data_IF_211228756556
#
_entry.id   IF_211228756556
#
_cell.length_a   1.000
_cell.length_b   1.000
_cell.length_c   1.000
_cell.angle_alpha   90.00
_cell.angle_beta   90.00
_cell.angle_gamma   90.00
#
_symmetry.space_group_name_H-M   'P 1'
#
loop_
_entity.id
_entity.type
_entity.pdbx_description
1 polymer ?
#
# COMPACT_ATOMS: atom_id res chain seq x y z
N UNK A 1 1.00 16.11 -17.98
CA UNK A 1 1.41 15.71 -16.43
C UNK A 1 1.57 14.35 -16.58
N UNK A 2 2.53 13.60 -15.99
CA UNK A 2 2.36 11.98 -16.04
C UNK A 2 1.49 11.63 -15.21
N UNK A 3 0.70 10.82 -15.18
CA UNK A 3 -0.40 10.15 -13.73
C UNK A 3 0.31 9.47 -12.90
N UNK A 4 0.93 8.10 -13.59
CA UNK A 4 2.45 7.64 -12.44
C UNK A 4 2.53 8.55 -11.28
N UNK A 5 3.09 9.33 -11.60
CA UNK A 5 3.54 10.49 -10.97
C UNK A 5 2.90 11.09 -10.36
N UNK A 6 1.55 11.41 -10.41
CA UNK A 6 0.84 11.54 -9.71
C UNK A 6 -0.09 10.35 -8.55
N UNK A 7 -0.38 9.50 -9.23
CA UNK A 7 -0.84 8.11 -8.41
C UNK A 7 0.55 8.34 -6.99
N UNK A 8 1.89 8.36 -7.56
CA UNK A 8 2.93 7.78 -6.63
C UNK A 8 3.21 9.25 -5.20
N UNK A 9 2.45 10.44 -5.82
CA UNK A 9 2.37 11.70 -4.74
C UNK A 9 1.46 11.49 -4.04
N UNK A 10 0.42 11.20 -4.64
CA UNK A 10 -1.26 10.67 -3.67
C UNK A 10 -1.13 9.68 -3.09
N UNK A 11 -0.53 8.42 -3.41
CA UNK A 11 -0.30 7.52 -2.87
C UNK A 11 0.79 7.71 -1.33
N UNK A 12 1.44 8.17 -1.55
CA UNK A 12 3.20 9.16 -0.53
C UNK A 12 2.03 10.18 0.79
N UNK A 13 0.94 10.88 -0.06
CA UNK A 13 -0.01 11.73 0.99
C UNK A 13 -1.01 10.96 1.73
N UNK A 14 -1.30 9.91 1.01
CA UNK A 14 -2.23 8.83 1.78
C UNK A 14 -1.26 8.51 3.15
N UNK A 15 0.11 8.01 3.50
CA UNK A 15 0.73 7.44 4.14
C UNK A 15 1.25 8.51 5.06
N UNK A 16 1.10 9.97 5.07
CA UNK A 16 0.96 10.93 6.11
C UNK A 16 0.12 10.89 6.84
N UNK A 17 0.49 11.60 8.14
CA UNK A 17 -0.20 12.07 9.34
C UNK A 17 0.09 12.95 9.98
N UNK A 18 -0.05 14.16 10.33
CA UNK A 18 0.14 15.64 11.02
C UNK A 18 -0.35 15.61 12.14
N UNK A 19 -0.14 15.60 13.54
CA UNK A 19 -1.05 15.83 14.95
C UNK A 19 -1.83 17.08 14.56
N UNK A 20 -1.36 17.89 13.48
CA UNK A 20 -2.25 19.38 13.25
C UNK A 20 -2.80 19.11 12.00
N UNK A 21 -3.28 17.81 11.43
CA UNK A 21 -4.32 17.69 9.89
C UNK A 21 -5.51 16.95 10.53
N UNK A 22 -6.16 17.41 10.54
CA UNK A 22 -7.60 16.33 10.93
C UNK A 22 -7.73 15.21 10.10
N UNK A 23 -7.95 14.28 11.03
CA UNK A 23 -7.63 12.17 9.90
C UNK A 23 -8.20 12.01 8.78
N UNK A 24 -9.04 13.26 8.54
CA UNK A 24 -9.64 13.22 6.86
C UNK A 24 -8.49 12.85 5.45
N UNK A 25 -7.88 14.01 5.87
CA UNK A 25 -6.55 14.13 4.73
C UNK A 25 -5.97 12.95 4.31
N UNK A 26 -6.00 11.68 5.19
CA UNK A 26 -5.32 10.66 4.70
C UNK A 26 -5.89 9.99 3.65
N UNK A 27 -7.81 9.92 3.99
CA UNK A 27 -8.77 9.31 2.85
C UNK A 27 -8.92 9.87 2.17
N UNK A 28 -8.68 11.18 1.98
CA UNK A 28 -8.78 11.94 0.52
C UNK A 28 -7.90 11.68 0.12
N UNK A 29 -6.54 11.87 0.08
CA UNK A 29 -5.49 11.41 -0.36
C UNK A 29 -5.39 10.09 -1.17
N UNK A 30 -5.97 8.90 -0.18
CA UNK A 30 -6.31 7.71 -0.67
C UNK A 30 -7.06 7.39 -1.67
N UNK A 31 -8.60 8.60 -1.82
CA UNK A 31 -9.17 7.90 -3.00
C UNK A 31 -9.01 8.55 -4.07
N UNK A 32 -7.70 9.63 -4.04
CA UNK A 32 -7.12 10.30 -5.52
C UNK A 32 -6.44 8.89 -6.12
N UNK A 33 -5.28 8.57 -5.22
CA UNK A 33 -4.80 7.35 -5.51
C UNK A 33 -4.98 6.47 -6.05
N UNK A 34 -6.12 5.65 -5.50
CA UNK A 34 -7.31 4.85 -5.72
C UNK A 34 -7.82 4.89 -7.48
N UNK A 35 -8.36 5.82 -7.44
CA UNK A 35 -9.01 7.01 -8.73
C UNK A 35 -7.86 6.54 -9.87
N UNK A 36 -6.53 6.96 -9.68
CA UNK A 36 -5.50 7.04 -10.38
C UNK A 36 -5.32 5.80 -10.97
N UNK A 37 -5.03 4.49 -9.76
CA UNK A 37 -5.07 3.21 -10.29
C UNK A 37 -6.03 2.64 -11.16
N UNK A 38 -7.14 2.80 -11.12
CA UNK A 38 -8.15 2.57 -11.50
C UNK A 38 -8.54 2.94 -13.21
N UNK A 39 -8.14 4.37 -13.12
CA UNK A 39 -7.71 5.11 -14.38
C UNK A 39 -6.77 4.50 -15.40
N UNK A 40 -5.62 3.91 -14.78
CA UNK A 40 -4.24 3.67 -15.09
C UNK A 40 -4.77 1.80 -15.51
N UNK A 41 -5.85 1.75 -15.50
CA UNK A 41 -6.29 0.15 -15.62
C UNK A 41 -5.26 -0.88 -14.50
N UNK A 42 -4.59 0.10 -13.49
CA UNK A 42 -3.37 -1.66 -12.73
C UNK A 42 -4.64 -2.08 -11.90
N UNK A 43 -5.70 -1.91 -11.25
CA UNK A 43 -6.76 -3.15 -11.01
C UNK A 43 -6.91 -4.41 -12.04
N UNK A 44 -6.30 -4.37 -13.40
CA UNK A 44 -6.22 -5.44 -14.41
C UNK A 44 -5.08 -5.93 -14.02
N UNK A 45 -4.71 -7.55 -14.89
CA UNK A 45 -3.87 -8.03 -15.04
C UNK A 45 -2.97 -7.73 -16.21
N UNK A 46 -1.84 -7.43 -16.23
CA UNK A 46 -0.89 -6.81 -17.03
C UNK A 46 -0.69 -7.69 -17.94
N UNK A 47 -0.38 -9.08 -17.64
CA UNK A 47 -0.26 -10.30 -18.35
C UNK A 47 -1.00 -10.76 -19.30
N UNK A 48 -2.38 -10.39 -19.05
CA UNK A 48 -3.27 -10.68 -20.57
C UNK A 48 -2.26 -10.36 -21.51
N UNK A 49 -2.88 -11.11 -22.18
CA UNK A 49 -2.55 -11.24 -24.29
C UNK A 49 -2.68 -9.84 -24.97
N UNK A 50 -4.20 -9.07 -24.25
CA UNK A 50 -5.27 -8.62 -24.27
C UNK A 50 -4.40 -7.11 -24.22
N UNK A 51 -3.37 -6.90 -23.40
CA UNK A 51 -2.45 -5.63 -23.09
C UNK A 51 -1.35 -5.73 -24.41
N UNK A 52 -1.15 -3.98 -24.59
CA UNK A 52 -0.88 -3.28 -25.15
C UNK A 52 1.51 -3.97 -25.34
N UNK A 53 1.64 -4.48 -26.20
CA UNK A 53 2.59 -5.12 -26.41
C UNK A 53 4.00 -4.18 -26.08
N UNK A 54 3.57 -2.97 -25.93
CA UNK A 54 5.15 -1.88 -25.78
C UNK A 54 4.86 -1.81 -23.96
N UNK A 55 4.51 -2.28 -23.28
CA UNK A 55 4.87 -2.23 -21.79
C UNK A 55 5.41 -3.55 -21.41
N UNK A 56 6.82 -2.91 -21.02
CA UNK A 56 7.88 -3.49 -20.42
C UNK A 56 7.65 -4.39 -19.03
N UNK A 57 8.68 -5.30 -18.55
CA UNK A 57 8.33 -5.70 -17.82
C UNK A 57 8.41 -5.46 -16.41
N UNK A 58 9.48 -4.33 -16.06
CA UNK A 58 9.78 -3.50 -15.42
C UNK A 58 8.54 -2.43 -14.60
N UNK A 59 7.37 -2.42 -16.09
CA UNK A 59 6.07 -0.92 -16.06
C UNK A 59 5.42 -2.62 -15.17
N UNK A 60 5.08 -3.63 -15.32
CA UNK A 60 4.20 -4.47 -14.93
C UNK A 60 4.20 -4.52 -13.71
N UNK A 61 5.96 -5.26 -13.55
CA UNK A 61 6.15 -5.15 -12.07
C UNK A 61 5.55 -3.95 -11.02
N UNK A 62 6.24 -2.40 -11.65
CA UNK A 62 5.98 -1.45 -10.99
C UNK A 62 4.26 -0.88 -10.76
N UNK A 63 3.61 -1.23 -11.75
CA UNK A 63 1.74 -1.17 -11.70
C UNK A 63 1.41 -2.27 -10.48
N UNK A 64 1.75 -3.42 -10.67
CA UNK A 64 1.69 -4.23 -9.85
C UNK A 64 1.74 -4.26 -8.11
N UNK A 65 2.98 -3.58 -8.44
CA UNK A 65 3.28 -2.93 -7.05
C UNK A 65 2.65 -1.61 -6.07
N UNK A 66 2.32 -0.62 -7.28
CA UNK A 66 1.35 0.51 -7.30
C UNK A 66 0.02 0.13 -6.56
N UNK A 67 -0.84 -0.91 -7.18
CA UNK A 67 -1.97 -1.66 -6.94
C UNK A 67 -2.38 -1.66 -5.30
N UNK A 68 -1.64 -3.04 -5.21
CA UNK A 68 -1.34 -3.88 -3.93
C UNK A 68 -1.02 -3.17 -2.84
N UNK A 69 0.13 -2.03 -3.25
CA UNK A 69 -0.22 -0.56 -1.96
C UNK A 69 -1.25 -0.29 -1.83
N UNK A 70 -2.29 0.37 -3.05
CA UNK A 70 -3.21 1.54 -2.64
C UNK A 70 -4.31 0.23 -1.88
N UNK A 71 -3.79 -1.11 -2.36
CA UNK A 71 -5.03 -2.16 -1.88
C UNK A 71 -4.83 -2.00 -0.53
N UNK A 72 -3.74 -2.63 -0.05
CA UNK A 72 -3.24 -2.69 1.38
C UNK A 72 -3.71 -1.46 2.56
N UNK A 73 -3.31 -0.27 1.50
CA UNK A 73 -3.28 0.63 2.50
C UNK A 73 -5.18 1.06 2.67
N UNK A 74 -5.85 0.80 1.52
CA UNK A 74 -7.19 0.95 1.53
C UNK A 74 -7.74 0.32 2.80
N UNK A 75 -7.37 -0.76 3.10
CA UNK A 75 -7.88 -2.05 4.07
C UNK A 75 -7.42 -1.25 5.15
N UNK A 76 -6.38 -1.46 5.86
CA UNK A 76 -5.58 -0.48 7.02
C UNK A 76 -6.44 0.87 7.56
N UNK A 77 -6.55 1.24 6.15
CA UNK A 77 -6.99 3.10 6.29
C UNK A 77 -8.26 2.87 7.46
N UNK A 78 -9.17 1.78 6.75
CA UNK A 78 -10.28 1.56 6.78
C UNK A 78 -11.09 1.40 8.12
N UNK A 79 -9.98 0.65 8.77
CA UNK A 79 -10.08 -0.17 9.66
C UNK A 79 -10.07 1.24 10.43
N UNK A 80 -8.55 1.98 10.12
CA UNK A 80 -8.25 2.67 11.50
C UNK A 80 -9.51 3.79 11.70
N UNK A 81 -10.02 4.35 10.90
CA UNK A 81 -11.15 5.36 10.62
C UNK A 81 -12.40 4.94 10.62
N UNK A 82 -12.85 3.86 10.60
CA UNK A 82 -14.29 3.02 10.67
C UNK A 82 -14.79 3.07 9.48
N UNK A 83 -14.14 3.56 7.88
CA UNK A 83 -14.52 3.66 6.96
C UNK A 83 -15.13 2.09 6.21
N UNK A 84 -15.64 2.19 5.13
CA UNK A 84 -16.05 1.06 3.86
C UNK A 84 -14.91 1.16 2.92
N UNK A 85 -14.50 -0.05 2.90
CA UNK A 85 -13.11 -0.17 2.02
C UNK A 85 -13.75 0.91 0.35
N UNK A 86 -12.78 0.78 0.07
CA UNK A 86 -13.09 1.80 -1.79
C UNK A 86 -12.55 0.84 -3.11
N UNK A 87 -11.92 -0.08 -2.42
CA UNK A 87 -11.22 -1.43 -3.28
C UNK A 87 -12.51 -2.49 -3.04
N UNK A 88 -12.99 -2.98 -4.06
CA UNK A 88 -13.48 -4.38 -4.68
C UNK A 88 -12.75 -5.32 -4.82
N UNK A 89 -12.77 -6.78 -4.78
CA UNK A 89 -11.62 -7.22 -5.18
C UNK A 89 -12.39 -8.08 -6.37
N UNK A 90 -13.54 -8.10 -6.63
CA UNK A 90 -14.48 -9.31 -7.42
C UNK A 90 -14.38 -8.16 -8.99
N UNK A 91 -14.17 -6.65 -8.50
CA UNK A 91 -14.28 -6.31 -9.74
C UNK A 91 -12.38 -5.81 -10.64
N UNK A 92 -11.60 -6.50 -9.46
CA UNK A 92 -10.09 -6.77 -10.45
C UNK A 92 -9.56 -8.48 -10.42
N UNK A 93 -8.90 -7.98 -11.14
CA UNK A 93 -7.88 -9.21 -11.92
C UNK A 93 -6.52 -9.48 -12.35
N UNK A 94 -5.89 -8.46 -11.37
CA UNK A 94 -4.28 -7.95 -11.00
C UNK A 94 -3.69 -9.84 -10.23
N UNK A 95 -2.62 -9.88 -10.69
CA UNK A 95 -2.19 -11.23 -10.19
C UNK A 95 -2.24 -10.97 -9.01
N UNK A 96 -1.75 -11.84 -7.78
CA UNK A 96 -1.15 -11.59 -6.67
C UNK A 96 0.58 -11.13 -6.55
N UNK A 97 1.08 -10.47 -5.60
CA UNK A 97 2.23 -10.09 -6.02
C UNK A 97 3.00 -11.13 -5.50
N UNK A 98 4.23 -10.82 -6.26
CA UNK A 98 5.51 -11.53 -5.90
C UNK A 98 6.70 -11.05 -5.82
N UNK A 99 7.45 -11.68 -5.14
CA UNK A 99 9.03 -11.03 -4.75
C UNK A 99 9.25 -10.60 -5.57
N UNK A 100 9.25 -10.84 -7.16
CA UNK A 100 10.09 -10.58 -8.17
C UNK A 100 9.73 -9.17 -8.47
N UNK A 101 8.33 -8.92 -8.19
CA UNK A 101 7.58 -7.38 -8.48
C UNK A 101 8.19 -6.21 -7.58
N UNK A 102 8.97 -6.64 -6.17
CA UNK A 102 9.83 -5.63 -5.58
C UNK A 102 11.18 -5.72 -6.14
N UNK A 103 12.22 -6.88 -6.19
CA UNK A 103 13.60 -6.77 -7.12
C UNK A 103 13.89 -6.05 -8.42
N UNK A 104 12.76 -6.36 -9.21
CA UNK A 104 12.81 -6.08 -10.52
C UNK A 104 13.64 -4.47 -10.89
N UNK A 105 13.54 -3.81 -9.44
CA UNK A 105 13.60 -2.50 -9.76
C UNK A 105 14.89 -2.18 -9.15
N UNK A 106 15.92 -3.34 -8.67
CA UNK A 106 17.11 -3.57 -7.73
C UNK A 106 18.44 -3.67 -8.57
N UNK A 107 17.97 -5.08 -9.85
CA UNK A 107 18.64 -5.69 -10.66
C UNK A 107 19.48 -4.50 -11.06
N UNK A 108 19.46 -3.38 -11.83
CA UNK A 108 19.96 -2.57 -12.67
C UNK A 108 20.71 -1.10 -12.04
N UNK A 109 20.27 -1.48 -10.67
CA UNK A 109 21.03 -0.19 -10.12
C UNK A 109 22.65 0.08 -9.88
N UNK A 110 23.06 1.18 -9.51
CA UNK A 110 24.74 1.72 -9.39
C UNK A 110 25.02 1.43 -8.48
N UNK A 111 26.13 0.93 -8.09
CA UNK A 111 26.62 0.44 -6.97
C UNK A 111 26.61 1.30 -5.75
N UNK A 112 26.43 2.89 -5.62
CA UNK A 112 25.66 3.77 -5.41
C UNK A 112 24.86 3.45 -4.88
N UNK A 113 23.94 3.72 -5.64
CA UNK A 113 22.27 3.14 -5.14
C UNK A 113 22.50 2.20 -4.42
N UNK A 114 23.18 1.06 -4.88
CA UNK A 114 22.68 -0.04 -4.22
C UNK A 114 23.35 0.19 -2.29
N UNK A 115 23.70 1.33 -2.49
CA UNK A 115 24.86 0.94 -0.63
C UNK A 115 23.28 1.47 0.19
N UNK A 116 22.30 2.11 -0.60
CA UNK A 116 21.12 2.41 0.11
C UNK A 116 20.25 1.51 0.27
N UNK A 117 20.30 0.36 0.09
CA UNK A 117 19.84 -0.83 -0.04
C UNK A 117 19.74 -1.66 1.23
N UNK A 118 18.65 -2.31 1.92
CA UNK A 118 18.97 -2.57 3.17
C UNK A 118 19.58 -4.24 2.90
N UNK A 119 20.38 -4.61 2.92
CA UNK A 119 21.02 -5.90 3.06
C UNK A 119 20.22 -7.07 3.01
N UNK A 120 19.03 -7.33 3.82
CA UNK A 120 18.11 -8.22 3.43
C UNK A 120 16.61 -7.95 2.61
N UNK A 121 16.70 -7.59 1.70
CA UNK A 121 16.27 -7.04 0.74
C UNK A 121 14.61 -8.38 0.34
N UNK A 122 14.84 -9.11 0.08
CA UNK A 122 14.74 -10.45 -0.35
C UNK A 122 13.76 -10.73 0.53
N UNK A 123 14.10 -10.35 1.79
CA UNK A 123 13.15 -10.86 3.04
C UNK A 123 12.46 -9.37 3.40
N UNK A 124 13.09 -8.83 3.26
CA UNK A 124 11.91 -7.21 3.20
C UNK A 124 10.75 -7.54 1.82
N UNK A 125 11.39 -8.20 0.89
CA UNK A 125 9.99 -8.33 -0.24
C UNK A 125 9.19 -9.60 0.05
N UNK A 126 9.69 -10.87 0.55
CA UNK A 126 8.69 -11.74 1.01
C UNK A 126 8.02 -10.83 2.34
N UNK A 127 8.16 -10.54 3.45
CA UNK A 127 7.40 -9.68 3.85
C UNK A 127 5.88 -8.52 3.23
N UNK A 128 6.94 -8.39 2.51
CA UNK A 128 5.56 -7.44 1.47
C UNK A 128 4.21 -8.36 0.99
N UNK A 129 5.28 -9.14 0.21
CA UNK A 129 3.85 -9.98 0.01
C UNK A 129 3.28 -10.90 0.91
N UNK A 130 3.59 -11.21 1.86
CA UNK A 130 2.59 -11.81 3.35
C UNK A 130 1.81 -10.21 3.95
N UNK A 131 2.25 -8.88 3.90
CA UNK A 131 1.66 -8.09 4.39
C UNK A 131 0.39 -7.39 3.61
N UNK A 132 0.63 -7.89 1.90
CA UNK A 132 -0.71 -7.64 0.79
C UNK A 132 -1.92 -8.68 1.54
N UNK A 133 -1.50 -10.19 1.44
CA UNK A 133 -2.33 -11.43 2.11
C UNK A 133 -2.85 -11.22 3.76
N UNK A 134 -1.95 -10.62 4.13
CA UNK A 134 -3.05 -10.38 5.66
C UNK A 134 -3.81 -9.13 5.35
N UNK A 135 -3.28 -8.20 4.47
CA UNK A 135 -4.45 -6.58 4.41
C UNK A 135 -5.80 -7.37 4.02
N UNK A 136 -5.10 -8.78 2.83
CA UNK A 136 -6.81 -9.05 2.21
C UNK A 136 -7.96 -9.76 2.99
N UNK A 137 -7.49 -10.68 4.41
CA UNK A 137 -7.86 -11.19 5.11
C UNK A 137 -8.66 -9.93 5.84
N UNK A 138 -7.62 -8.75 6.55
CA UNK A 138 -8.32 -7.68 7.19
C UNK A 138 -9.71 -6.90 6.17
N UNK A 139 -9.70 -7.25 4.98
CA UNK A 139 -10.76 -6.47 4.09
C UNK A 139 -12.27 -7.85 4.20
N UNK A 140 -11.63 -8.79 4.23
CA UNK A 140 -12.67 -9.83 4.79
C UNK A 140 -13.28 -9.69 5.87
N UNK A 141 -12.86 -9.41 6.86
CA UNK A 141 -13.26 -8.97 8.07
C UNK A 141 -13.81 -7.86 8.33
N UNK A 142 -13.41 -6.64 7.59
CA UNK A 142 -14.01 -5.28 7.60
C UNK A 142 -15.64 -5.73 6.64
N UNK A 143 -15.58 -6.25 5.64
CA UNK A 143 -16.79 -6.74 5.01
C UNK A 143 -17.57 -7.75 6.01
N UNK A 144 -17.04 -8.40 6.54
CA UNK A 144 -18.12 -9.43 7.56
C UNK A 144 -19.07 -8.61 8.24
N UNK A 145 -18.07 -7.17 9.25
CA UNK A 145 -18.40 -6.51 10.45
C UNK A 145 -19.30 -5.21 9.81
N UNK A 146 -18.92 -4.39 9.13
CA UNK A 146 -19.28 -3.60 8.66
C UNK A 146 -20.15 -2.98 7.32
N UNK A 147 -20.59 -4.06 7.14
CA UNK A 147 -21.58 -3.98 6.04
C UNK A 147 -22.91 -3.84 6.72
N UNK A 148 -23.92 -2.68 6.46
CA UNK A 148 -25.24 -1.99 6.82
C UNK A 148 -26.35 -3.03 6.11
N UNK A 149 -26.12 -4.17 5.34
CA UNK A 149 -27.21 -4.86 5.01
C UNK A 149 -27.08 -6.14 4.61
N UNK A 150 -26.09 -6.52 5.70
CA UNK A 150 -25.89 -8.11 5.74
C UNK A 150 -26.56 -8.59 6.73
N UNK A 151 -26.86 -9.90 6.82
CA UNK A 151 -26.99 -10.87 7.96
C UNK A 151 -26.10 -10.70 9.04
N UNK A 152 -26.32 -10.74 10.39
CA UNK A 152 -25.16 -10.86 11.34
C UNK A 152 -24.40 -12.14 11.13
N UNK A 153 -22.89 -12.46 10.59
CA UNK A 153 -22.19 -13.59 10.65
C UNK A 153 -22.22 -14.48 11.82
N UNK A 154 -22.53 -15.96 11.17
CA UNK A 154 -22.55 -16.71 12.09
C UNK A 154 -21.39 -16.97 12.56
N UNK A 155 -21.56 -18.17 13.76
CA UNK A 155 -20.79 -18.21 14.63
C UNK A 155 -19.32 -19.42 13.55
N UNK A 156 -20.03 -19.95 12.80
CA UNK A 156 -19.32 -20.71 11.72
C UNK A 156 -18.47 -19.92 10.90
N UNK A 157 -19.08 -18.55 10.55
CA UNK A 157 -18.25 -17.66 9.32
C UNK A 157 -17.27 -17.09 10.32
N UNK A 158 -17.08 -16.75 11.72
CA UNK A 158 -16.56 -16.31 12.45
C UNK A 158 -15.21 -17.15 12.74
N UNK A 159 -15.30 -18.71 12.94
CA UNK A 159 -14.66 -19.46 13.13
C UNK A 159 -13.69 -19.99 12.04
N UNK A 160 -14.25 -19.82 10.60
CA UNK A 160 -13.50 -20.02 9.51
C UNK A 160 -13.11 -18.70 9.18
N UNK A 161 -13.04 -17.80 9.62
CA UNK A 161 -11.83 -16.83 9.92
C UNK A 161 -11.51 -16.64 10.18
N UNK A 162 -10.99 -17.30 11.87
CA UNK A 162 -10.27 -17.38 12.64
C UNK A 162 -9.17 -18.03 12.46
N UNK A 163 -9.77 -19.03 11.73
CA UNK A 163 -9.04 -20.20 11.41
C UNK A 163 -8.14 -20.38 10.30
N UNK A 164 -8.28 -19.26 9.09
CA UNK A 164 -8.09 -18.51 8.39
C UNK A 164 -6.22 -17.69 8.65
N UNK A 165 -7.05 -16.63 9.42
CA UNK A 165 -5.99 -15.57 10.26
C UNK A 165 -4.95 -16.37 11.31
N UNK A 166 -5.02 -17.76 11.91
CA UNK A 166 -4.49 -18.51 12.34
C UNK A 166 -3.29 -19.32 11.49
N UNK A 167 -3.38 -19.44 10.41
CA UNK A 167 -2.75 -20.18 9.52
C UNK A 167 -1.67 -19.33 8.99
N UNK A 168 -2.43 -18.14 8.81
CA UNK A 168 -1.37 -17.25 8.25
C UNK A 168 -0.39 -16.52 9.53
N UNK A 169 -1.21 -16.67 10.68
CA UNK A 169 -0.36 -16.29 11.78
C UNK A 169 0.98 -16.87 11.66
N UNK A 170 1.35 -18.52 11.94
CA UNK A 170 2.53 -19.20 12.44
C UNK A 170 3.47 -19.02 11.11
N UNK A 171 3.06 -18.09 9.91
CA UNK A 171 4.10 -17.40 9.09
C UNK A 171 5.05 -16.24 9.20
N UNK A 172 4.85 -15.57 10.66
CA UNK A 172 5.01 -14.26 10.14
C UNK A 172 5.29 -13.18 10.86
N UNK A 173 4.66 -13.33 12.61
CA UNK A 173 5.03 -12.25 13.39
C UNK A 173 6.16 -12.18 14.15
N UNK A 174 7.18 -11.40 13.79
CA UNK A 174 8.00 -10.78 14.67
C UNK A 174 8.82 -9.19 13.93
N UNK A 175 8.78 -9.09 13.22
CA UNK A 175 9.21 -7.46 12.32
C UNK A 175 8.57 -6.83 11.69
N UNK A 176 6.78 -6.84 11.95
CA UNK A 176 6.06 -5.98 11.26
C UNK A 176 5.92 -4.31 11.50
N UNK A 177 5.60 -4.50 12.59
CA UNK A 177 5.67 -3.15 13.57
C UNK A 177 6.43 -2.40 13.38
N UNK A 178 7.91 -2.82 13.23
CA UNK A 178 8.93 -1.78 13.00
C UNK A 178 9.02 -0.92 11.63
N UNK A 179 8.62 -1.98 10.51
CA UNK A 179 9.03 -0.63 9.23
C UNK A 179 7.67 0.16 9.15
N UNK A 180 6.47 -0.29 9.48
CA UNK A 180 5.18 0.81 9.05
C UNK A 180 5.61 2.31 9.82
N UNK A 181 5.79 1.82 11.13
CA UNK A 181 6.38 3.22 11.98
C UNK A 181 8.28 3.62 11.38
N UNK A 182 8.63 2.80 10.96
CA UNK A 182 10.06 3.66 10.44
C UNK A 182 9.25 4.06 9.18
N UNK A 183 8.95 3.99 8.23
CA UNK A 183 8.51 4.12 6.59
C UNK A 183 8.14 5.75 7.17
N UNK A 184 6.93 5.58 7.91
CA UNK A 184 6.29 6.85 8.41
C UNK A 184 6.91 8.00 8.80
N UNK A 185 7.63 7.73 9.88
CA UNK A 185 8.72 8.30 10.22
C UNK A 185 10.12 9.03 9.46
N UNK A 186 10.21 8.19 8.66
CA UNK A 186 11.71 8.90 7.94
C UNK A 186 11.05 9.69 7.05
N UNK A 187 9.89 9.58 6.60
CA UNK A 187 9.52 10.61 5.44
C UNK A 187 8.85 12.00 5.83
N UNK A 188 8.37 11.91 7.40
CA UNK A 188 8.22 13.20 8.48
C UNK A 188 9.68 13.79 9.02
N UNK A 189 10.69 12.84 8.93
CA UNK A 189 11.72 13.78 9.60
C UNK A 189 12.43 14.45 8.13
N UNK A 190 12.10 13.99 7.08
CA UNK A 190 12.98 14.42 5.58
C UNK A 190 12.06 15.92 5.40
N UNK A 191 10.89 16.09 5.67
CA UNK A 191 10.05 17.00 5.69
C UNK A 191 10.35 18.30 6.31
N UNK A 192 10.22 17.61 7.02
CA UNK A 192 10.43 18.78 8.66
C UNK A 192 11.66 19.50 8.90
N UNK A 193 12.92 18.92 7.80
CA UNK A 193 13.81 19.24 8.07
C UNK A 193 14.31 20.52 6.47
N UNK A 194 13.44 20.26 5.48
CA UNK A 194 13.34 21.50 4.87
C UNK A 194 12.32 22.52 5.40
N UNK A 195 11.39 22.53 6.16
CA UNK A 195 10.92 23.62 6.68
C UNK A 195 11.46 24.48 8.82
N UNK A 196 12.87 24.44 7.82
CA UNK A 196 13.72 25.13 8.71
C UNK A 196 13.28 27.03 8.05
N UNK A 197 12.69 27.70 9.48
CA UNK A 197 12.19 28.74 8.88
C UNK A 197 13.57 29.62 8.77
N UNK A 198 13.64 30.36 7.64
CA UNK A 198 13.69 31.34 7.05
C UNK A 198 13.87 32.39 7.86
N UNK A 199 14.73 32.86 8.78
CA UNK A 199 14.75 33.89 9.75
C UNK A 199 14.92 34.87 8.70
N UNK A 200 13.76 35.97 8.77
CA UNK A 200 13.51 37.74 8.47
C UNK A 200 14.70 38.07 9.13
N UNK A 201 15.71 38.74 8.87
CA UNK A 201 16.17 39.72 9.58
C UNK A 201 15.42 41.34 8.84
N UNK A 202 14.52 41.49 10.07
CA UNK A 202 14.41 42.54 10.00
C UNK A 202 15.47 43.23 10.58
N UNK A 203 16.06 44.48 9.70
CA UNK A 203 16.66 45.65 9.80
C UNK A 203 16.15 46.59 10.70
N UNK A 204 16.93 46.95 11.67
CA UNK A 204 16.72 48.32 12.48
C UNK A 204 17.62 49.64 11.84
#
# INVERSE_FOLDING_TARGET
>A
MDKIILLQASLLMAFWHSEADEHTQPWYWMGIAISFCQMLGLHRDPDLSTYNSSITDRQRHLWRRLWWTCFSRDRWLSLTLGRPLRINLHDCDTPTPSVNDFLSDVVDLSPQMASYLPENLEELANHWVKYVEISAMLGDVISMHYQARKPRPSLQDVKDMENRISQCRNKTIRSYLVWLFSASITFSCTISETQAPVQYKILD
#
